data_IF_623506029031
#
_entry.id   IF_623506029031
#
_cell.length_a   1.000
_cell.length_b   1.000
_cell.length_c   1.000
_cell.angle_alpha   90.00
_cell.angle_beta   90.00
_cell.angle_gamma   90.00
#
_symmetry.space_group_name_H-M   'P 1'
#
loop_
_entity.id
_entity.type
_entity.pdbx_description
1 polymer ?
#
# COMPACT_ATOMS: atom_id res chain seq x y z
N UNK A 1 0.57 10.40 17.06
CA UNK A 1 0.49 10.15 15.90
C UNK A 1 -1.26 10.37 14.90
N UNK A 2 -1.45 10.86 13.88
CA UNK A 2 -2.87 11.25 13.86
C UNK A 2 -3.41 10.57 12.42
N UNK A 3 -4.40 9.57 12.40
CA UNK A 3 -4.79 8.99 11.03
C UNK A 3 -6.12 8.91 10.78
N UNK A 4 -6.12 8.97 9.21
CA UNK A 4 -7.58 9.03 8.43
C UNK A 4 -7.88 7.85 8.65
N UNK A 5 -9.43 7.42 8.60
CA UNK A 5 -9.70 6.18 8.47
C UNK A 5 -10.82 6.23 7.44
N UNK A 6 -10.75 4.98 6.59
CA UNK A 6 -12.12 5.18 5.82
C UNK A 6 -13.10 4.44 6.30
N UNK A 7 -13.83 4.91 6.83
CA UNK A 7 -14.98 3.58 7.61
C UNK A 7 -15.97 2.78 7.33
N UNK A 8 -16.26 3.18 5.03
CA UNK A 8 -17.13 2.82 4.52
C UNK A 8 -15.95 1.55 3.77
N UNK A 9 -14.84 1.61 3.47
CA UNK A 9 -14.09 0.56 3.23
C UNK A 9 -14.34 -0.59 3.58
N UNK A 10 -14.06 -1.61 2.25
CA UNK A 10 -14.65 -3.01 2.69
C UNK A 10 -15.43 -3.67 2.73
N UNK A 11 -15.41 -4.87 2.74
CA UNK A 11 -16.64 -5.95 2.50
C UNK A 11 -18.26 -5.97 4.47
N UNK A 12 -16.98 -5.79 4.90
CA UNK A 12 -17.68 -5.50 6.72
C UNK A 12 -17.55 -4.13 7.21
N UNK A 13 -17.91 -3.32 6.10
CA UNK A 13 -17.68 -1.87 6.82
C UNK A 13 -19.12 -1.57 7.32
N UNK A 14 -19.57 -0.37 7.64
CA UNK A 14 -18.66 0.33 8.98
C UNK A 14 -18.05 -0.45 9.87
N UNK A 15 -19.02 -1.80 10.09
CA UNK A 15 -18.50 -2.33 11.28
C UNK A 15 -16.81 -2.89 11.69
N UNK A 16 -16.28 -3.46 10.82
CA UNK A 16 -15.12 -3.66 11.09
C UNK A 16 -13.82 -2.71 10.99
N UNK A 17 -14.27 -1.51 10.27
CA UNK A 17 -13.13 -0.72 10.44
C UNK A 17 -13.37 0.41 11.67
N UNK A 18 -14.50 0.39 12.50
CA UNK A 18 -14.50 1.26 13.57
C UNK A 18 -14.14 0.40 14.93
N UNK A 19 -14.92 -1.52 14.79
CA UNK A 19 -14.36 -1.77 16.20
C UNK A 19 -12.87 -2.11 16.07
N UNK A 20 -11.87 -2.18 14.67
CA UNK A 20 -10.49 -2.12 14.63
C UNK A 20 -9.88 -0.82 14.91
N UNK A 21 -10.28 0.10 14.32
CA UNK A 21 -10.07 1.43 15.31
C UNK A 21 -9.97 1.62 16.60
N UNK A 22 -11.04 1.41 17.41
CA UNK A 22 -11.04 1.25 18.91
C UNK A 22 -9.83 0.48 19.63
N UNK A 23 -10.02 -0.75 18.91
CA UNK A 23 -8.85 -1.85 19.31
C UNK A 23 -7.31 -1.01 19.06
N UNK A 24 -7.34 -0.55 17.97
CA UNK A 24 -6.00 0.12 17.59
C UNK A 24 -5.63 1.62 19.16
N UNK A 25 -6.71 2.07 18.63
CA UNK A 25 -6.48 2.91 19.93
C UNK A 25 -6.33 2.75 21.16
N UNK A 26 -7.35 1.66 21.96
CA UNK A 26 -6.60 0.76 23.37
C UNK A 26 -5.66 0.28 23.55
N UNK A 27 -4.91 0.06 22.36
CA UNK A 27 -3.35 -0.68 22.01
C UNK A 27 -2.19 0.55 22.08
N UNK A 28 -2.59 1.98 21.55
CA UNK A 28 -1.40 2.99 21.03
C UNK A 28 -2.72 4.41 21.92
N UNK A 29 -1.91 4.55 22.97
CA UNK A 29 -2.04 5.76 23.61
C UNK A 29 -2.03 6.91 22.53
N UNK A 30 -1.29 7.38 22.12
CA UNK A 30 -0.62 8.14 21.28
C UNK A 30 -1.00 8.09 20.07
N UNK A 31 -2.02 7.37 19.96
CA UNK A 31 -3.26 7.49 18.68
C UNK A 31 -4.11 8.41 18.28
N UNK A 32 -4.40 9.35 17.56
CA UNK A 32 -5.72 9.86 17.03
C UNK A 32 -6.20 9.38 15.57
N UNK A 33 -7.83 9.47 15.56
CA UNK A 33 -8.34 9.04 14.36
C UNK A 33 -9.36 9.72 13.95
N UNK A 34 -9.25 10.44 12.79
CA UNK A 34 -10.16 11.14 12.05
C UNK A 34 -11.17 9.59 11.20
N UNK A 35 -12.02 9.16 11.53
CA UNK A 35 -13.06 8.12 11.20
C UNK A 35 -14.13 8.68 10.11
N UNK A 36 -14.05 8.71 9.31
CA UNK A 36 -14.43 9.25 7.95
C UNK A 36 -15.38 8.47 7.24
N UNK A 37 -17.14 8.71 7.06
CA UNK A 37 -17.85 7.71 6.76
C UNK A 37 -19.70 8.48 7.01
N UNK A 38 -20.65 7.39 6.63
CA UNK A 38 -21.68 7.96 6.95
C UNK A 38 -22.02 7.83 8.85
N UNK A 39 -21.77 8.98 9.01
CA UNK A 39 -21.78 9.41 10.62
C UNK A 39 -22.76 8.64 11.38
N UNK A 40 -24.16 8.22 10.85
CA UNK A 40 -24.87 7.64 12.11
C UNK A 40 -24.91 6.44 12.04
N UNK A 41 -24.54 5.61 10.75
CA UNK A 41 -23.94 4.01 10.83
C UNK A 41 -22.19 3.84 11.07
N UNK A 42 -21.53 4.87 11.80
CA UNK A 42 -20.17 4.92 12.38
C UNK A 42 -20.66 5.02 14.18
N UNK A 43 -22.00 5.49 14.29
CA UNK A 43 -22.23 5.61 15.75
C UNK A 43 -22.55 4.63 16.32
N UNK A 44 -23.10 3.28 15.59
CA UNK A 44 -23.64 2.01 15.92
C UNK A 44 -23.01 1.39 16.43
N UNK A 45 -21.65 1.32 16.20
CA UNK A 45 -20.73 0.61 16.30
C UNK A 45 -19.44 1.20 17.64
N UNK A 46 -19.97 2.32 17.90
CA UNK A 46 -18.95 2.90 18.90
C UNK A 46 -19.96 2.88 20.30
N UNK A 47 -20.77 2.49 20.38
CA UNK A 47 -21.04 1.83 21.67
C UNK A 47 -20.16 1.60 22.15
N UNK A 48 -19.69 1.54 23.99
CA UNK A 48 -18.86 1.13 24.88
C UNK A 48 -16.86 1.38 24.83
N UNK A 49 -16.79 2.53 23.49
CA UNK A 49 -16.04 3.11 23.18
C UNK A 49 -15.48 3.98 24.15
N UNK A 50 -15.92 4.47 25.07
CA UNK A 50 -16.23 5.85 25.69
C UNK A 50 -14.53 6.26 26.16
N UNK A 51 -13.98 5.10 26.66
CA UNK A 51 -12.41 5.02 27.39
C UNK A 51 -11.71 5.90 26.07
N UNK A 52 -12.05 5.71 24.72
CA UNK A 52 -11.08 5.94 23.66
C UNK A 52 -11.69 7.24 22.93
N UNK A 53 -12.73 7.90 23.04
CA UNK A 53 -14.05 8.34 22.13
C UNK A 53 -13.43 9.71 22.20
N UNK A 54 -12.89 10.25 23.28
CA UNK A 54 -11.98 11.69 23.13
C UNK A 54 -10.29 11.50 22.09
N UNK A 55 -10.38 11.02 21.46
CA UNK A 55 -9.77 10.90 20.70
C UNK A 55 -9.58 10.30 19.40
N UNK A 56 -11.16 10.02 18.82
CA UNK A 56 -11.88 10.15 18.36
C UNK A 56 -12.44 11.37 17.40
N UNK A 57 -12.39 11.82 16.18
CA UNK A 57 -12.75 12.85 15.11
C UNK A 57 -13.89 12.23 14.41
N UNK A 58 -15.16 12.64 13.94
CA UNK A 58 -16.39 11.75 13.05
C UNK A 58 -16.36 12.97 12.36
N UNK A 59 -15.95 12.43 10.80
CA UNK A 59 -15.97 13.09 9.25
C UNK A 59 -16.82 12.69 8.93
N UNK A 60 -18.03 13.29 8.23
CA UNK A 60 -19.22 13.13 7.79
C UNK A 60 -18.49 12.70 5.76
N UNK A 61 -18.50 12.11 5.38
CA UNK A 61 -18.81 11.81 4.36
C UNK A 61 -19.31 10.56 3.09
N UNK A 62 -20.55 11.21 2.71
CA UNK A 62 -21.71 10.49 2.33
C UNK A 62 -21.56 10.07 0.78
N UNK A 63 -20.09 9.94 0.24
CA UNK A 63 -20.38 9.25 -0.78
C UNK A 63 -19.28 8.02 -0.41
N UNK A 64 -19.77 6.78 -1.14
CA UNK A 64 -18.57 5.57 -0.87
C UNK A 64 -18.50 5.21 -2.08
N UNK A 65 -17.22 5.14 -2.67
CA UNK A 65 -16.22 4.94 -3.80
C UNK A 65 -16.39 2.92 -3.63
N UNK A 66 -17.32 2.17 -4.65
CA UNK A 66 -17.59 0.68 -4.71
C UNK A 66 -16.61 0.58 -5.03
N UNK A 67 -16.44 -1.15 -5.36
CA UNK A 67 -15.18 -2.12 -5.90
C UNK A 67 -15.68 -2.14 -7.15
N UNK A 68 -17.30 -1.64 -7.17
CA UNK A 68 -18.01 -2.22 -8.90
C UNK A 68 -17.61 -0.81 -10.28
N UNK A 69 -16.97 -0.08 -9.40
CA UNK A 69 -16.77 1.39 -9.96
C UNK A 69 -15.58 1.69 -10.60
N UNK A 70 -15.68 2.06 -11.66
CA UNK A 70 -14.36 2.43 -12.25
C UNK A 70 -13.34 3.15 -11.13
N UNK A 71 -12.33 3.03 -10.93
CA UNK A 71 -12.04 3.40 -9.56
C UNK A 71 -11.05 5.13 -9.94
N UNK A 72 -10.63 5.45 -10.90
CA UNK A 72 -10.35 6.51 -11.25
C UNK A 72 -11.89 7.45 -11.47
N UNK A 73 -12.55 7.28 -11.84
CA UNK A 73 -13.77 8.00 -11.88
C UNK A 73 -14.64 7.98 -10.78
N UNK A 74 -14.69 6.66 -9.78
CA UNK A 74 -15.15 7.52 -8.29
C UNK A 74 -14.13 8.08 -7.60
N UNK A 75 -12.73 8.13 -7.62
CA UNK A 75 -12.25 9.08 -7.14
C UNK A 75 -12.20 10.95 -7.40
N UNK A 76 -12.36 11.12 -8.88
CA UNK A 76 -12.76 12.32 -9.89
C UNK A 76 -14.45 12.73 -9.24
N UNK A 77 -15.46 11.65 -9.27
CA UNK A 77 -16.68 12.28 -9.18
C UNK A 77 -17.16 12.49 -7.37
N UNK A 78 -16.62 11.35 -6.79
CA UNK A 78 -17.18 11.61 -5.51
C UNK A 78 -16.37 11.99 -4.31
N UNK A 79 -15.82 13.33 -4.49
CA UNK A 79 -14.94 14.39 -3.55
C UNK A 79 -15.55 14.49 -2.46
N UNK A 80 -16.49 13.97 -1.95
CA UNK A 80 -16.54 13.60 -0.22
C UNK A 80 -16.72 12.12 -0.13
N UNK A 81 -15.91 11.58 -0.71
CA UNK A 81 -15.38 10.01 0.00
C UNK A 81 -14.55 10.22 0.60
N UNK A 82 -14.79 9.07 1.45
CA UNK A 82 -13.53 8.82 2.68
C UNK A 82 -12.55 8.93 1.95
N UNK A 83 -12.27 8.05 1.03
CA UNK A 83 -11.31 7.86 0.55
C UNK A 83 -10.02 9.20 -0.19
N UNK A 84 -10.95 10.55 -0.77
CA UNK A 84 -10.99 11.85 -1.73
C UNK A 84 -10.21 12.56 -0.38
N UNK A 85 -11.38 12.43 0.82
CA UNK A 85 -11.25 13.16 1.64
C UNK A 85 -9.85 12.75 2.58
N UNK A 86 -9.50 11.23 3.28
CA UNK A 86 -8.26 10.94 3.57
C UNK A 86 -7.50 11.59 2.61
N UNK A 87 -7.27 10.59 1.51
CA UNK A 87 -5.92 11.71 0.68
C UNK A 87 -5.61 12.95 0.63
N UNK A 88 -6.73 14.21 0.72
CA UNK A 88 -6.24 15.25 1.00
C UNK A 88 -5.73 15.41 2.36
N UNK A 89 -6.60 15.09 3.70
CA UNK A 89 -6.18 15.11 4.53
C UNK A 89 -4.50 14.79 4.84
N UNK A 90 -4.31 13.73 4.31
CA UNK A 90 -2.14 13.73 4.54
C UNK A 90 -1.46 14.62 3.54
N UNK A 91 -2.48 14.62 2.06
CA UNK A 91 -1.41 15.78 1.38
C UNK A 91 -1.66 17.56 2.06
N UNK A 92 -2.48 17.81 3.02
CA UNK A 92 -2.70 18.91 3.55
C UNK A 92 -1.86 18.65 5.24
N UNK A 93 -1.54 17.81 5.59
CA UNK A 93 -0.56 17.35 6.74
C UNK A 93 -1.18 17.55 8.20
N UNK A 94 -2.82 17.17 7.28
CA UNK A 94 -3.54 17.38 8.62
C UNK A 94 -3.73 15.58 9.05
N UNK A 95 -3.43 14.65 8.62
CA UNK A 95 -3.00 13.33 8.94
C UNK A 95 -1.69 12.72 8.61
N UNK A 96 -1.01 11.84 9.32
CA UNK A 96 0.38 11.34 9.10
C UNK A 96 -0.20 10.41 8.37
N UNK A 97 -1.13 9.65 8.11
CA UNK A 97 -1.77 8.39 7.27
C UNK A 97 -2.94 8.00 6.58
N UNK A 98 -3.22 7.08 5.80
CA UNK A 98 -4.59 7.02 5.37
C UNK A 98 -4.52 5.63 5.44
N UNK A 99 -5.72 5.14 5.77
CA UNK A 99 -6.33 3.67 5.87
C UNK A 99 -7.51 3.48 5.61
N UNK A 100 -7.49 2.08 4.43
CA UNK A 100 -8.76 2.29 4.21
C UNK A 100 -8.73 0.37 3.75
N UNK A 101 -9.70 -0.50 3.67
CA UNK A 101 -10.04 -1.32 3.33
C UNK A 101 -11.03 -1.57 1.92
N UNK A 102 -11.29 -0.38 1.32
CA UNK A 102 -11.87 -0.77 0.12
C UNK A 102 -10.78 -0.78 -1.37
N UNK A 103 -11.51 -0.22 -2.42
CA UNK A 103 -11.10 -0.71 -3.50
C UNK A 103 -9.79 0.13 -3.49
N UNK A 104 -8.45 -1.15 -4.38
CA UNK A 104 -7.05 -0.76 -3.88
C UNK A 104 -7.02 0.36 -4.91
N UNK A 105 -7.79 -0.13 -6.22
CA UNK A 105 -7.56 1.29 -7.18
C UNK A 105 -8.05 1.94 -7.38
N UNK A 106 -8.87 2.69 -6.02
CA UNK A 106 -9.68 3.66 -6.09
C UNK A 106 -8.25 4.56 -4.63
N UNK A 107 -7.78 3.81 -4.04
CA UNK A 107 -7.01 4.00 -3.33
C UNK A 107 -5.63 4.38 -4.57
N UNK A 108 -5.01 3.98 -4.88
CA UNK A 108 -3.81 4.10 -5.94
C UNK A 108 -4.44 5.16 -6.80
N UNK A 109 -6.05 5.44 -7.33
CA UNK A 109 -5.76 6.50 -8.50
C UNK A 109 -5.72 7.65 -7.30
N UNK A 110 -6.81 7.36 -5.95
CA UNK A 110 -6.68 8.72 -4.78
C UNK A 110 -5.15 9.70 -4.43
N UNK A 111 -4.03 8.45 -4.55
CA UNK A 111 -2.94 8.52 -4.61
C UNK A 111 -2.60 9.61 -5.57
N UNK A 112 -2.51 9.02 -6.77
CA UNK A 112 -1.85 9.96 -7.73
C UNK A 112 -2.82 11.09 -8.04
N UNK A 113 -3.53 11.51 -7.93
CA UNK A 113 -4.69 12.29 -8.35
C UNK A 113 -5.06 13.67 -7.13
N UNK A 114 -4.90 12.85 -5.64
CA UNK A 114 -5.71 13.75 -4.84
C UNK A 114 -4.16 14.12 -3.77
N UNK A 115 -3.22 12.91 -3.69
CA UNK A 115 -1.83 13.31 -2.54
C UNK A 115 -1.23 13.60 -3.45
N UNK A 116 -0.80 13.12 -4.83
CA UNK A 116 0.50 13.41 -5.65
C UNK A 116 1.53 12.12 -5.53
N UNK A 117 2.04 12.09 -6.75
CA UNK A 117 3.26 11.20 -6.70
C UNK A 117 4.57 12.30 -6.03
N UNK A 118 5.58 11.22 -5.46
CA UNK A 118 6.85 11.77 -5.23
C UNK A 118 7.83 12.19 -6.40
N UNK A 119 8.26 13.43 -6.27
CA UNK A 119 9.07 13.98 -7.42
C UNK A 119 9.90 12.50 -8.21
N UNK A 120 9.93 12.54 -9.47
CA UNK A 120 10.74 11.39 -9.67
C UNK A 120 10.49 9.59 -9.91
N UNK A 121 8.97 9.65 -9.23
CA UNK A 121 8.30 8.55 -9.20
C UNK A 121 7.54 8.57 -10.33
N UNK A 122 7.49 7.87 -11.54
CA UNK A 122 6.46 7.45 -12.24
C UNK A 122 5.26 6.89 -12.08
N UNK A 123 5.03 5.90 -11.68
CA UNK A 123 4.22 4.98 -11.12
C UNK A 123 4.08 4.94 -9.21
N UNK A 124 2.97 4.86 -8.34
CA UNK A 124 2.93 4.41 -7.42
C UNK A 124 2.92 3.07 -7.93
N UNK A 125 3.29 1.98 -6.08
CA UNK A 125 2.82 0.33 -6.36
C UNK A 125 2.40 -0.09 -4.85
N UNK A 126 1.68 -1.30 -5.48
CA UNK A 126 1.23 -1.53 -4.08
C UNK A 126 2.50 -2.72 -3.56
N UNK A 127 2.36 -2.66 -2.38
CA UNK A 127 4.09 -3.02 -1.37
C UNK A 127 3.84 -3.69 -0.22
N UNK A 128 2.84 -4.96 -0.49
CA UNK A 128 3.11 -5.53 1.18
C UNK A 128 4.08 -6.08 1.70
N UNK A 129 4.32 -5.63 2.77
CA UNK A 129 5.11 -6.71 3.82
C UNK A 129 5.01 -8.45 3.90
N UNK A 130 5.69 -9.32 3.27
CA UNK A 130 5.33 -10.49 3.50
C UNK A 130 6.27 -11.37 4.11
N UNK A 131 5.66 -11.87 5.15
CA UNK A 131 6.44 -13.05 6.11
C UNK A 131 7.65 -14.20 5.22
N UNK A 132 9.28 -14.24 5.55
CA UNK A 132 9.89 -15.12 4.90
C UNK A 132 10.10 -16.08 5.95
N UNK A 133 9.45 -16.44 7.87
CA UNK A 133 10.14 -17.49 8.58
C UNK A 133 11.57 -16.74 9.08
N UNK A 134 11.87 -16.00 8.60
CA UNK A 134 12.90 -15.08 9.83
C UNK A 134 12.76 -13.73 9.75
N UNK A 135 11.80 -13.07 9.03
CA UNK A 135 11.28 -11.50 9.68
C UNK A 135 10.59 -11.54 7.96
N UNK A 136 10.46 -10.56 7.39
CA UNK A 136 9.80 -9.67 6.29
C UNK A 136 10.10 -9.40 5.18
N UNK A 137 10.13 -9.80 4.04
CA UNK A 137 10.38 -8.80 2.67
C UNK A 137 9.24 -8.26 2.41
N UNK A 138 9.89 -7.79 1.58
CA UNK A 138 8.41 -6.15 0.87
C UNK A 138 8.38 -6.99 -0.59
N UNK A 139 7.07 -6.94 -1.06
CA UNK A 139 7.32 -7.56 -2.64
C UNK A 139 6.58 -6.25 -3.31
N UNK A 140 7.21 -6.00 -4.53
CA UNK A 140 6.73 -4.69 -5.02
C UNK A 140 6.73 -4.85 -6.47
N UNK A 141 5.75 -4.89 -7.59
CA UNK A 141 4.28 -4.55 -7.52
C UNK A 141 3.80 -5.40 -7.21
N UNK A 142 2.52 -5.32 -6.45
CA UNK A 142 1.07 -6.59 -6.10
C UNK A 142 0.25 -6.38 -6.79
N UNK A 143 0.17 -5.58 -7.94
CA UNK A 143 -1.63 -5.63 -8.63
C UNK A 143 -1.81 -4.23 -8.97
N UNK A 144 -0.62 -3.20 -8.64
CA UNK A 144 -1.52 -2.22 -8.83
C UNK A 144 -1.06 -1.24 -10.74
N UNK A 145 -0.03 -2.10 -10.87
CA UNK A 145 0.88 -2.14 -12.47
C UNK A 145 0.88 -3.51 -13.18
N UNK A 146 -0.15 -3.41 -13.93
CA UNK A 146 -0.27 -4.73 -14.40
C UNK A 146 0.69 -4.27 -15.97
N UNK A 147 0.70 -3.64 -16.57
CA UNK A 147 1.52 -3.24 -17.98
C UNK A 147 3.04 -2.40 -17.21
N UNK A 148 3.84 -2.93 -17.00
CA UNK A 148 5.02 -2.13 -16.61
C UNK A 148 5.99 -1.85 -17.65
N UNK A 149 6.47 -0.64 -17.78
CA UNK A 149 8.11 -0.49 -18.48
C UNK A 149 9.63 -0.92 -17.47
N UNK A 150 10.54 -1.20 -18.01
CA UNK A 150 11.83 -1.51 -17.40
C UNK A 150 11.92 -0.31 -16.39
N UNK A 151 11.84 0.85 -16.24
CA UNK A 151 12.00 1.73 -15.57
C UNK A 151 11.08 1.81 -14.46
N UNK A 152 10.18 1.58 -14.36
CA UNK A 152 9.24 1.15 -13.37
C UNK A 152 9.55 -0.13 -12.19
N UNK A 153 10.30 -0.72 -12.84
CA UNK A 153 10.59 -1.73 -12.15
C UNK A 153 11.90 -1.54 -11.19
N UNK A 154 12.62 -0.76 -12.25
CA UNK A 154 14.08 0.02 -11.40
C UNK A 154 13.41 0.83 -10.52
N UNK A 155 12.21 1.80 -10.41
CA UNK A 155 11.93 2.70 -9.35
C UNK A 155 11.67 1.67 -8.44
N UNK A 156 10.46 0.61 -8.60
CA UNK A 156 9.87 -0.15 -7.55
C UNK A 156 10.70 -0.50 -6.94
N UNK A 157 12.35 -1.16 -7.50
CA UNK A 157 13.51 -1.59 -6.55
C UNK A 157 14.15 -0.30 -5.60
N UNK A 158 13.99 0.81 -5.82
CA UNK A 158 14.53 2.41 -5.25
C UNK A 158 13.58 2.48 -4.19
N UNK A 159 12.13 2.31 -4.50
CA UNK A 159 11.27 2.55 -3.45
C UNK A 159 11.34 1.16 -2.50
N UNK A 160 11.47 0.10 -2.40
CA UNK A 160 11.70 -0.96 -1.82
C UNK A 160 13.01 -0.71 -0.90
N UNK A 161 14.07 -0.63 -1.47
CA UNK A 161 15.13 0.07 -0.68
C UNK A 161 15.12 0.82 0.22
N UNK A 162 14.59 1.97 0.01
CA UNK A 162 13.85 3.42 0.91
C UNK A 162 12.93 2.72 1.65
N UNK A 163 12.49 2.21 1.57
CA UNK A 163 11.01 1.47 3.00
C UNK A 163 11.99 0.63 3.75
N UNK A 164 12.54 -0.13 3.32
CA UNK A 164 12.97 -1.18 4.00
C UNK A 164 14.41 -0.74 5.00
N UNK A 165 14.60 0.46 4.28
CA UNK A 165 15.83 1.22 5.35
C UNK A 165 14.90 1.74 6.11
N UNK A 166 14.08 2.61 5.45
CA UNK A 166 13.55 3.66 6.86
C UNK A 166 12.82 3.39 7.29
N UNK A 167 11.95 2.07 7.39
CA UNK A 167 10.75 1.66 8.12
C UNK A 167 11.34 0.21 8.70
N UNK A 168 12.11 -0.90 8.25
CA UNK A 168 12.52 -1.84 8.56
C UNK A 168 14.07 -2.16 9.46
N UNK A 169 14.53 -0.98 9.28
CA UNK A 169 15.91 -0.50 9.74
C UNK A 169 16.99 -1.33 8.66
N UNK A 170 16.86 -1.99 8.01
CA UNK A 170 17.83 -2.83 7.18
C UNK A 170 18.32 -1.46 6.66
N UNK A 171 20.09 -1.59 6.87
CA UNK A 171 21.21 -0.65 6.65
C UNK A 171 20.97 -0.86 4.62
N UNK A 172 21.46 -2.28 4.49
CA UNK A 172 21.48 -2.84 2.92
C UNK A 172 21.37 -3.28 2.47
N UNK A 173 19.66 -3.18 1.99
CA UNK A 173 19.01 -4.22 1.44
C UNK A 173 19.13 -4.97 0.28
N UNK A 174 18.47 -5.77 0.29
CA UNK A 174 19.13 -7.08 -0.73
C UNK A 174 17.57 -6.92 -2.02
N UNK A 175 17.64 -6.28 -2.76
CA UNK A 175 16.76 -5.83 -4.05
C UNK A 175 17.02 -7.14 -5.31
N UNK A 176 15.99 -7.73 -5.29
CA UNK A 176 15.76 -8.99 -6.54
C UNK A 176 14.76 -8.69 -7.13
N UNK A 177 14.70 -9.55 -8.33
CA UNK A 177 13.83 -8.90 -9.59
C UNK A 177 13.07 -10.89 -9.44
N UNK A 178 11.92 -11.13 -9.74
CA UNK A 178 10.97 -12.27 -9.64
C UNK A 178 11.44 -12.80 -10.99
N UNK A 179 11.65 -13.63 -11.28
CA UNK A 179 12.12 -14.64 -12.43
C UNK A 179 11.55 -15.92 -12.52
N UNK A 180 11.71 -16.78 -13.69
CA UNK A 180 11.24 -17.98 -13.86
C UNK A 180 12.63 -18.64 -13.63
N UNK A 181 13.73 -18.40 -13.54
CA UNK A 181 14.86 -19.09 -13.18
C UNK A 181 15.95 -17.99 -12.48
N UNK A 182 17.19 -18.41 -12.21
CA UNK A 182 18.09 -17.43 -11.73
C UNK A 182 18.93 -17.36 -12.41
N UNK A 183 19.17 -17.83 -13.70
CA UNK A 183 20.24 -17.56 -14.92
C UNK A 183 19.89 -15.70 -15.54
N UNK A 184 20.45 -14.73 -15.59
CA UNK A 184 20.27 -13.28 -15.91
C UNK A 184 19.40 -13.30 -17.31
N UNK A 185 19.75 -14.81 -18.59
CA UNK A 185 19.07 -14.31 -19.60
C UNK A 185 17.96 -15.45 -19.52
N UNK A 186 17.17 -15.68 -18.78
CA UNK A 186 16.18 -16.17 -18.30
C UNK A 186 14.56 -14.64 -18.09
N UNK A 187 13.13 -15.19 -18.07
CA UNK A 187 12.39 -14.27 -17.93
C UNK A 187 11.64 -13.55 -19.02
N UNK A 188 10.99 -12.98 -19.58
CA UNK A 188 10.31 -12.54 -20.42
C UNK A 188 10.80 -11.02 -20.62
N UNK A 189 10.30 -10.74 -22.11
CA UNK A 189 11.02 -9.19 -22.54
C UNK A 189 11.49 -8.53 -21.26
N UNK A 190 10.35 -7.62 -20.39
CA UNK A 190 9.87 -6.90 -19.89
C UNK A 190 11.65 -7.20 -18.23
N UNK A 191 11.27 -8.23 -18.03
CA UNK A 191 12.48 -8.48 -17.06
C UNK A 191 13.64 -8.17 -17.43
N UNK A 192 13.73 -9.27 -18.76
CA UNK A 192 15.16 -8.92 -19.68
C UNK A 192 15.63 -7.72 -19.68
N UNK A 193 14.90 -6.66 -20.12
CA UNK A 193 15.37 -5.23 -19.79
C UNK A 193 15.25 -4.18 -18.45
N UNK A 194 14.59 -5.16 -17.86
CA UNK A 194 15.09 -4.40 -16.82
C UNK A 194 16.07 -4.32 -15.98
N UNK A 195 16.46 -6.29 -16.20
CA UNK A 195 17.55 -6.64 -15.44
C UNK A 195 19.30 -5.55 -15.51
N UNK A 196 19.60 -5.73 -16.87
CA UNK A 196 20.90 -4.56 -16.63
C UNK A 196 20.68 -3.13 -15.90
N UNK A 197 19.50 -2.66 -16.33
CA UNK A 197 18.95 -1.46 -15.51
C UNK A 197 19.17 -1.09 -14.24
N UNK A 198 18.47 -2.24 -13.66
CA UNK A 198 18.51 -2.99 -11.94
C UNK A 198 20.07 -2.76 -11.33
N UNK A 199 20.98 -3.67 -12.47
CA UNK A 199 22.11 -4.05 -11.74
C UNK A 199 22.80 -2.73 -12.02
N UNK A 200 22.55 -1.37 -12.33
CA UNK A 200 23.26 -0.12 -12.42
C UNK A 200 22.69 0.46 -11.32
N UNK A 201 21.16 0.08 -10.67
CA UNK A 201 20.99 1.37 -9.90
C UNK A 201 21.38 1.35 -8.48
N UNK A 202 21.31 2.42 -7.79
CA UNK A 202 21.93 2.87 -6.37
C UNK A 202 20.95 2.04 -5.23
N UNK A 203 21.12 1.05 -5.67
CA UNK A 203 20.58 -0.08 -4.65
C UNK A 203 21.36 -1.55 -4.58
N UNK A 204 21.82 -2.47 -3.42
CA UNK A 204 21.87 -3.47 -3.75
C UNK A 204 21.44 -4.98 -4.09
N UNK A 205 21.44 -5.04 -5.75
CA UNK A 205 20.74 -5.87 -6.54
C UNK A 205 21.81 -6.73 -6.34
N UNK A 206 20.49 -8.03 -6.46
CA UNK A 206 21.08 -9.61 -6.18
C UNK A 206 20.62 -10.66 -7.11
N UNK A 207 19.95 -10.16 -8.00
CA UNK A 207 19.90 -10.33 -9.44
C UNK A 207 18.38 -11.35 -9.40
N UNK A 208 18.24 -12.48 -9.59
CA UNK A 208 16.75 -13.08 -10.18
C UNK A 208 16.69 -14.18 -9.02
N UNK A 209 15.38 -13.57 -8.33
CA UNK A 209 14.65 -14.21 -7.44
C UNK A 209 13.55 -15.28 -8.11
N UNK A 210 13.62 -16.79 -7.64
CA UNK A 210 12.70 -17.57 -8.06
C UNK A 210 11.88 -17.96 -7.20
N UNK A 211 10.08 -17.62 -7.87
CA UNK A 211 8.62 -17.57 -6.91
C UNK A 211 8.87 -18.75 -6.07
N UNK A 212 9.62 -20.44 -5.63
CA UNK A 212 9.92 -20.97 -4.92
C UNK A 212 10.55 -20.74 -3.63
N UNK A 213 11.98 -19.30 -3.95
CA UNK A 213 12.88 -18.85 -2.84
C UNK A 213 12.47 -17.97 -1.99
N UNK A 214 11.15 -17.31 -2.46
CA UNK A 214 10.40 -15.95 -2.31
C UNK A 214 10.56 -15.97 -0.60
N UNK A 215 10.37 -17.34 0.10
CA UNK A 215 9.99 -17.22 1.78
C UNK A 215 11.57 -17.82 2.14
N UNK A 216 12.89 -17.71 1.04
CA UNK A 216 14.04 -18.86 1.76
C UNK A 216 14.94 -17.55 2.03
N UNK A 217 14.76 -16.08 2.49
CA UNK A 217 15.59 -15.13 2.89
C UNK A 217 16.63 -14.74 1.91
N UNK A 218 15.85 -14.60 0.50
CA UNK A 218 17.15 -14.51 -0.34
C UNK A 218 17.19 -13.32 -0.16
N UNK A 219 16.36 -12.40 -0.70
CA UNK A 219 15.85 -10.89 -0.78
C UNK A 219 15.22 -10.23 0.26
N UNK A 220 15.43 -8.81 0.28
CA UNK A 220 14.32 -8.17 1.34
C UNK A 220 13.49 -7.30 0.38
N UNK A 221 13.77 -6.98 -0.69
CA UNK A 221 12.68 -5.91 -1.68
C UNK A 221 12.63 -7.26 -3.04
N UNK A 222 11.49 -8.03 -3.09
CA UNK A 222 11.49 -8.62 -4.25
C UNK A 222 10.28 -7.96 -5.46
N UNK A 223 11.15 -7.54 -6.26
CA UNK A 223 10.41 -6.31 -7.42
C UNK A 223 9.95 -7.46 -8.66
N UNK A 224 8.31 -7.02 -8.82
CA UNK A 224 7.93 -7.64 -10.38
C UNK A 224 6.57 -6.50 -10.74
N UNK A 225 6.56 -7.01 -11.64
CA UNK A 225 5.13 -6.00 -12.39
C UNK A 225 3.73 -6.79 -11.74
N UNK A 226 2.89 -5.90 -11.62
CA UNK A 226 1.44 -6.21 -10.54
C UNK A 226 0.21 -7.08 -11.30
N UNK A 227 0.63 -7.66 -12.26
CA UNK A 227 0.73 -8.75 -12.53
C UNK A 227 1.30 -10.43 -11.98
N UNK A 228 2.64 -10.68 -12.42
CA UNK A 228 3.22 -11.72 -11.46
C UNK A 228 3.59 -11.54 -10.41
N UNK A 229 3.73 -10.36 -9.48
CA UNK A 229 3.06 -9.88 -8.34
C UNK A 229 2.27 -10.61 -7.47
N UNK A 230 1.08 -9.93 -8.38
CA UNK A 230 -0.53 -10.52 -7.52
C UNK A 230 -0.60 -11.55 -7.80
N UNK A 231 -0.14 -12.73 -8.79
CA UNK A 231 0.16 -14.31 -8.62
C UNK A 231 0.29 -15.16 -7.75
N UNK A 232 1.87 -14.08 -6.92
CA UNK A 232 2.27 -14.96 -5.83
C UNK A 232 1.48 -15.16 -4.82
N UNK A 233 1.17 -16.21 -4.18
CA UNK A 233 0.42 -15.93 -3.26
C UNK A 233 0.23 -15.63 -1.99
N UNK A 234 -0.59 -15.23 -0.65
CA UNK A 234 -0.51 -14.84 0.34
C UNK A 234 -0.08 -15.72 0.82
N UNK A 235 0.51 -15.65 2.02
CA UNK A 235 1.07 -16.57 3.39
C UNK A 235 0.05 -16.97 3.67
#
# INVERSE_FOLDING_TARGET
MRIFVDAMGGDLAPQAPVEGTVEALRRNPELTVTLAGIVPEIEKYLAGADDVRSRITLLDAPEVITNHESPVMGVRKKTKSATVLGMLAVRNKEADGFVSAGSTGAVLAGGMFRLGRIPGVERPALAPLMPNGKGYFLLIDCGANVDCKPEYLTQFGVMGDAYMRGVMGIEKPRVGIINIGAEDEKGNALVKDAFPMMAEAPYHFVGSVEARDLFSDIADVCVADGFAGNLLPPP
#
